data_IF_003145824750
#
_entry.id   IF_003145824750
#
_cell.length_a   1.000
_cell.length_b   1.000
_cell.length_c   1.000
_cell.angle_alpha   90.00
_cell.angle_beta   90.00
_cell.angle_gamma   90.00
#
_symmetry.space_group_name_H-M   'P 1'
#
loop_
_entity.id
_entity.type
_entity.pdbx_description
1 polymer ?
#
# COMPACT_ATOMS: atom_id res chain seq x y z
N UNK A 1 61.21 32.89 -7.77
CA UNK A 1 61.22 33.62 -9.16
C UNK A 1 59.31 33.45 -9.01
N UNK A 2 58.86 34.45 -8.39
CA UNK A 2 58.76 35.75 -9.65
C UNK A 2 57.66 36.04 -10.70
N UNK A 3 56.92 36.37 -10.50
CA UNK A 3 56.10 37.86 -11.03
C UNK A 3 54.86 37.54 -11.32
N UNK A 4 53.85 38.71 -10.98
CA UNK A 4 53.72 39.92 -10.93
C UNK A 4 52.91 40.42 -10.40
N UNK A 5 53.34 41.96 -9.94
CA UNK A 5 52.04 42.80 -8.37
C UNK A 5 51.58 43.69 -9.36
N UNK A 6 50.67 44.11 -9.26
CA UNK A 6 50.06 45.76 -8.83
C UNK A 6 49.54 46.12 -10.61
N UNK A 7 47.78 47.25 -9.96
CA UNK A 7 47.82 48.13 -10.42
C UNK A 7 46.77 48.83 -9.50
N UNK A 8 46.84 49.80 -9.08
CA UNK A 8 45.91 51.21 -8.09
C UNK A 8 45.32 51.76 -8.96
N UNK A 9 44.23 52.63 -8.96
CA UNK A 9 43.61 54.03 -9.35
C UNK A 9 42.34 53.91 -9.77
N UNK A 10 41.60 54.58 -8.02
CA UNK A 10 41.51 55.82 -8.18
C UNK A 10 41.02 56.81 -8.56
N UNK A 11 39.60 57.34 -8.55
CA UNK A 11 38.56 58.75 -8.75
C UNK A 11 37.47 58.17 -9.15
N UNK A 12 35.97 58.95 -9.06
CA UNK A 12 36.04 59.58 -8.06
C UNK A 12 34.21 59.89 -7.28
N UNK A 13 34.31 60.37 -6.12
CA UNK A 13 32.81 60.14 -5.72
C UNK A 13 32.13 61.26 -6.12
N UNK A 14 30.82 60.71 -5.74
CA UNK A 14 29.40 61.85 -5.31
C UNK A 14 28.77 61.25 -4.32
N UNK A 15 28.83 61.78 -3.15
CA UNK A 15 27.97 61.77 -1.93
C UNK A 15 26.81 62.35 -2.32
N UNK A 16 25.24 61.80 -2.13
CA UNK A 16 24.05 62.35 -1.99
C UNK A 16 23.24 61.24 -1.35
N UNK A 17 23.38 60.67 -0.13
CA UNK A 17 21.93 60.99 1.16
C UNK A 17 21.10 60.78 -0.12
N UNK A 18 20.15 59.67 0.61
CA UNK A 18 18.89 59.77 0.89
C UNK A 18 18.52 58.35 1.55
N UNK A 19 17.99 58.09 2.70
CA UNK A 19 17.73 56.86 3.69
C UNK A 19 16.17 56.55 3.10
N UNK A 20 15.84 55.08 2.91
CA UNK A 20 14.78 54.67 3.07
C UNK A 20 15.29 52.88 3.78
N UNK A 21 14.81 53.00 5.13
CA UNK A 21 15.26 51.42 5.12
C UNK A 21 13.34 51.03 4.63
N UNK A 22 13.01 50.44 4.14
CA UNK A 22 12.00 49.21 4.04
C UNK A 22 12.47 48.01 4.16
N UNK A 23 12.00 47.24 5.35
CA UNK A 23 12.51 46.09 5.67
C UNK A 23 11.29 45.38 4.45
N UNK A 24 11.87 44.49 3.84
CA UNK A 24 11.14 43.57 2.96
C UNK A 24 10.57 42.76 4.05
N UNK A 25 9.42 42.05 3.59
CA UNK A 25 8.33 41.10 4.44
C UNK A 25 9.07 39.74 3.69
N UNK A 26 9.87 39.78 4.95
CA UNK A 26 9.91 37.74 5.05
C UNK A 26 8.40 37.33 5.11
N UNK A 27 7.78 36.42 3.80
CA UNK A 27 7.17 35.64 3.68
C UNK A 27 7.37 34.00 3.45
N UNK A 28 8.45 33.58 3.92
CA UNK A 28 8.02 32.31 4.33
C UNK A 28 7.32 32.11 5.02
N UNK A 29 5.91 32.13 4.60
CA UNK A 29 4.56 31.50 5.30
C UNK A 29 4.11 30.13 4.40
N UNK A 30 5.18 29.71 4.76
CA UNK A 30 4.73 28.12 4.59
C UNK A 30 3.00 27.79 4.76
N UNK A 31 2.42 27.97 4.30
CA UNK A 31 0.73 27.48 4.29
C UNK A 31 1.21 26.21 4.65
N UNK A 32 0.82 25.84 6.34
CA UNK A 32 0.03 25.26 6.62
C UNK A 32 -1.29 25.05 6.22
N UNK A 33 -1.47 24.36 5.14
CA UNK A 33 -2.87 24.50 4.38
C UNK A 33 -3.86 24.10 5.73
N UNK A 34 -4.93 25.10 6.15
CA UNK A 34 -6.05 24.87 6.86
C UNK A 34 -6.88 24.04 6.53
N UNK A 35 -6.82 22.97 7.30
CA UNK A 35 -7.87 21.89 7.41
C UNK A 35 -9.18 22.71 7.85
N UNK A 36 -10.03 22.73 6.68
CA UNK A 36 -11.20 23.57 7.11
C UNK A 36 -12.48 22.36 7.24
N UNK A 37 -13.29 22.69 8.38
CA UNK A 37 -14.33 22.09 8.67
C UNK A 37 -15.84 22.70 7.49
N UNK A 38 -15.05 22.14 6.56
CA UNK A 38 -16.30 22.95 5.51
C UNK A 38 -17.65 21.88 5.22
N UNK A 39 -18.89 22.44 5.21
CA UNK A 39 -19.73 22.14 5.09
C UNK A 39 -20.59 21.66 3.81
N UNK A 40 -20.36 22.31 3.48
CA UNK A 40 -20.84 22.37 1.49
C UNK A 40 -19.37 22.24 0.66
N UNK A 41 -19.12 21.51 -0.18
CA UNK A 41 -18.97 20.90 -1.43
C UNK A 41 -18.60 21.97 -2.43
N UNK A 42 -19.50 23.23 -2.20
CA UNK A 42 -19.58 24.68 -2.97
C UNK A 42 -18.31 25.76 -2.90
N UNK A 43 -17.14 24.82 -2.00
CA UNK A 43 -15.91 26.27 -1.63
C UNK A 43 -15.10 25.42 -2.84
N UNK A 44 -15.09 24.41 -3.87
CA UNK A 44 -14.30 24.29 -4.76
C UNK A 44 -14.67 25.07 -5.75
N UNK A 45 -13.63 25.65 -6.19
CA UNK A 45 -13.60 27.03 -6.93
C UNK A 45 -13.22 26.24 -8.55
N UNK A 46 -12.98 25.43 -8.74
CA UNK A 46 -12.74 24.59 -10.37
C UNK A 46 -13.47 23.52 -10.15
N UNK A 47 -13.85 23.73 -12.21
CA UNK A 47 -15.00 22.81 -12.74
C UNK A 47 -14.09 21.45 -13.15
N UNK A 48 -12.86 21.50 -12.93
CA UNK A 48 -12.11 20.84 -13.91
C UNK A 48 -11.63 19.44 -13.18
N UNK A 49 -11.83 19.61 -11.80
CA UNK A 49 -10.97 18.41 -10.88
C UNK A 49 -11.85 18.08 -9.93
N UNK A 50 -13.23 17.77 -10.06
CA UNK A 50 -13.98 17.08 -8.64
C UNK A 50 -13.14 15.56 -7.99
N UNK A 51 -12.50 15.37 -7.10
CA UNK A 51 -12.04 14.41 -6.52
C UNK A 51 -12.76 13.22 -5.99
N UNK A 52 -12.73 12.47 -5.90
CA UNK A 52 -13.93 11.07 -6.11
C UNK A 52 -14.77 10.85 -4.77
N UNK A 53 -14.33 11.21 -3.38
CA UNK A 53 -14.98 11.10 -2.69
C UNK A 53 -16.40 12.66 -2.63
N UNK A 54 -16.04 13.66 -3.49
CA UNK A 54 -16.98 14.53 -4.06
C UNK A 54 -18.10 14.44 -4.51
N UNK A 55 -17.96 13.04 -5.27
CA UNK A 55 -18.76 12.24 -5.81
C UNK A 55 -20.04 11.67 -4.99
N UNK A 56 -19.74 11.21 -4.11
CA UNK A 56 -20.74 10.51 -3.01
C UNK A 56 -21.46 11.60 -2.73
N UNK A 57 -21.38 12.51 -2.00
CA UNK A 57 -22.26 13.36 -1.41
C UNK A 57 -21.71 15.01 -1.97
N UNK A 58 -22.99 16.05 -1.95
CA UNK A 58 -22.41 17.02 -2.12
C UNK A 58 -22.44 17.91 -0.32
N UNK A 59 -22.61 17.29 0.11
CA UNK A 59 -22.52 17.75 1.68
C UNK A 59 -22.77 16.92 2.80
N UNK A 60 -21.94 16.93 4.28
CA UNK A 60 -22.15 16.02 5.57
C UNK A 60 -23.22 15.57 5.45
N UNK A 61 -24.69 16.10 5.17
CA UNK A 61 -26.20 15.59 5.12
C UNK A 61 -26.00 14.19 4.54
N UNK A 62 -25.84 14.38 3.24
CA UNK A 62 -26.10 13.84 1.94
C UNK A 62 -25.09 11.91 2.56
N UNK A 63 -24.48 11.89 2.92
CA UNK A 63 -23.38 11.43 3.32
C UNK A 63 -24.18 10.12 4.80
N UNK A 64 -24.67 11.28 5.68
CA UNK A 64 -25.32 10.82 6.83
C UNK A 64 -26.24 9.85 6.38
N UNK A 65 -27.07 10.73 5.18
CA UNK A 65 -28.74 10.04 4.82
C UNK A 65 -28.50 8.80 3.91
N UNK A 66 -26.81 8.91 3.52
CA UNK A 66 -26.38 7.17 3.03
C UNK A 66 -26.05 6.26 4.11
N UNK A 67 -25.51 6.70 4.84
CA UNK A 67 -25.36 6.16 6.22
C UNK A 67 -26.52 5.42 6.95
N UNK A 68 -27.56 6.02 6.68
CA UNK A 68 -29.03 6.05 7.08
C UNK A 68 -29.92 4.91 6.38
N UNK A 69 -29.29 4.78 5.09
CA UNK A 69 -29.73 4.49 4.05
C UNK A 69 -29.07 2.59 4.60
N UNK A 70 -28.08 2.54 4.73
CA UNK A 70 -27.11 1.38 4.96
C UNK A 70 -27.47 0.82 6.01
N UNK A 71 -28.04 1.76 7.29
CA UNK A 71 -28.20 0.55 8.39
C UNK A 71 -30.13 0.72 7.76
N UNK A 72 -30.59 1.05 7.28
CA UNK A 72 -32.33 0.58 7.12
C UNK A 72 -32.50 -0.81 6.07
N UNK A 73 -31.75 -0.54 5.31
CA UNK A 73 -31.19 -1.71 4.03
C UNK A 73 -30.90 -3.42 4.41
N UNK A 74 -29.45 -3.14 5.01
CA UNK A 74 -28.90 -3.85 5.19
C UNK A 74 -28.88 -4.61 7.02
N UNK A 75 -29.94 -4.57 7.61
CA UNK A 75 -30.41 -5.04 8.79
C UNK A 75 -30.26 -6.82 9.14
N UNK A 76 -30.37 -7.22 7.87
CA UNK A 76 -30.26 -8.82 7.66
C UNK A 76 -28.83 -9.06 8.32
N UNK A 77 -27.84 -8.47 7.67
CA UNK A 77 -26.53 -8.94 8.23
C UNK A 77 -25.57 -8.90 9.30
N UNK A 78 -26.33 -7.78 10.59
CA UNK A 78 -25.93 -7.66 11.73
C UNK A 78 -26.40 -6.50 11.69
N UNK A 79 -26.04 -6.56 13.50
CA UNK A 79 -27.40 -5.32 14.02
C UNK A 79 -25.98 -3.74 12.94
N UNK A 80 -27.21 -2.94 13.22
CA UNK A 80 -27.17 -1.62 12.14
C UNK A 80 -27.13 0.16 13.21
N UNK A 81 -26.93 -0.70 14.66
CA UNK A 81 -27.38 0.23 15.71
C UNK A 81 -26.01 1.35 15.79
N UNK A 82 -24.72 1.44 14.76
CA UNK A 82 -23.53 1.98 14.83
C UNK A 82 -22.56 1.82 16.26
N UNK A 83 -23.38 0.74 16.89
CA UNK A 83 -21.84 0.50 17.55
C UNK A 83 -20.48 -0.36 16.56
N UNK A 84 -19.21 -0.32 17.24
CA UNK A 84 -18.07 -0.64 16.98
C UNK A 84 -18.82 -2.31 16.62
N UNK A 85 -19.30 -3.55 17.00
CA UNK A 85 -19.49 -4.33 16.64
C UNK A 85 -20.49 -4.60 15.91
N UNK A 86 -21.22 -3.42 15.10
CA UNK A 86 -21.94 -3.44 13.99
C UNK A 86 -21.09 -3.19 12.84
N UNK A 87 -19.48 -3.20 12.97
CA UNK A 87 -18.60 -3.23 11.65
C UNK A 87 -18.84 -4.66 11.39
N UNK A 88 -19.07 -5.81 12.29
CA UNK A 88 -19.07 -6.94 11.30
C UNK A 88 -19.66 -7.53 10.78
N UNK A 89 -21.32 -6.71 11.00
CA UNK A 89 -22.35 -6.91 9.82
C UNK A 89 -22.26 -6.10 8.63
N UNK A 90 -20.98 -5.12 8.24
CA UNK A 90 -20.63 -4.40 7.25
C UNK A 90 -19.77 -5.87 6.34
N UNK A 91 -19.09 -6.40 7.05
CA UNK A 91 -18.15 -7.58 6.92
C UNK A 91 -18.81 -8.64 5.93
N UNK A 92 -19.96 -9.12 7.00
CA UNK A 92 -20.85 -10.11 6.39
C UNK A 92 -21.77 -9.79 5.23
N UNK A 93 -21.59 -8.18 5.00
CA UNK A 93 -22.45 -8.60 3.77
C UNK A 93 -21.65 -8.42 2.36
N UNK A 94 -20.51 -8.21 2.94
CA UNK A 94 -19.54 -7.84 1.24
C UNK A 94 -19.18 -9.34 1.76
N UNK A 95 -19.34 -10.02 2.69
CA UNK A 95 -18.49 -11.74 2.58
C UNK A 95 -19.92 -12.77 1.61
N UNK A 96 -20.69 -11.77 2.11
CA UNK A 96 -22.48 -12.74 1.34
C UNK A 96 -22.63 -12.62 -0.09
N UNK A 97 -21.59 -11.44 -0.48
CA UNK A 97 -22.20 -11.17 -2.04
C UNK A 97 -21.15 -11.29 -2.94
N UNK A 98 -21.94 -12.83 -3.83
CA UNK A 98 -21.05 -13.55 -4.67
C UNK A 98 -20.20 -13.05 -6.44
N UNK A 99 -20.77 -11.81 -6.06
CA UNK A 99 -20.33 -11.51 -7.81
C UNK A 99 -19.74 -9.73 -7.30
N UNK A 100 -18.53 -10.26 -6.96
CA UNK A 100 -17.77 -9.00 -7.06
C UNK A 100 -16.82 -8.26 -7.57
N UNK A 101 -16.98 -9.00 -9.26
CA UNK A 101 -16.75 -8.37 -10.46
C UNK A 101 -17.62 -7.67 -11.46
N UNK A 102 -19.43 -7.59 -10.47
CA UNK A 102 -20.45 -6.76 -11.07
C UNK A 102 -20.27 -5.45 -10.14
N UNK A 103 -19.37 -5.43 -9.68
CA UNK A 103 -19.48 -4.09 -8.73
C UNK A 103 -18.39 -2.85 -9.05
N UNK A 104 -17.60 -3.12 -9.65
CA UNK A 104 -16.05 -2.33 -10.17
C UNK A 104 -16.09 -1.86 -11.44
N UNK A 105 -17.53 -1.44 -11.97
CA UNK A 105 -17.41 -1.08 -13.36
C UNK A 105 -19.26 -0.75 -13.54
N UNK A 106 -18.99 1.11 -13.46
CA UNK A 106 -20.43 1.34 -14.11
C UNK A 106 -20.19 2.50 -15.10
N UNK A 107 -20.71 2.25 -16.59
CA UNK A 107 -20.23 3.40 -17.45
C UNK A 107 -21.18 4.34 -17.04
N UNK A 108 -20.45 5.72 -16.57
CA UNK A 108 -20.63 6.83 -16.57
C UNK A 108 -21.36 7.46 -18.01
N UNK A 109 -21.96 8.44 -17.92
CA UNK A 109 -22.85 9.20 -19.36
C UNK A 109 -21.60 9.80 -20.34
N UNK A 110 -20.66 9.92 -19.87
CA UNK A 110 -19.32 10.82 -20.44
C UNK A 110 -18.63 9.62 -20.41
N UNK A 111 -19.58 8.36 -21.17
CA UNK A 111 -18.34 7.37 -21.68
C UNK A 111 -17.11 7.01 -20.61
N UNK A 112 -16.94 7.16 -19.07
CA UNK A 112 -15.63 6.81 -18.54
C UNK A 112 -16.08 5.48 -18.07
N UNK A 113 -15.53 4.39 -17.78
CA UNK A 113 -15.94 3.64 -16.86
C UNK A 113 -15.20 4.19 -15.28
N UNK A 114 -16.02 4.36 -14.18
CA UNK A 114 -16.21 4.52 -13.11
C UNK A 114 -16.68 3.26 -12.43
N UNK A 115 -15.00 2.57 -11.12
CA UNK A 115 -15.23 1.74 -10.46
C UNK A 115 -16.45 2.57 -9.32
N UNK A 116 -17.53 3.38 -9.18
CA UNK A 116 -18.20 3.65 -8.19
C UNK A 116 -19.54 3.66 -7.97
N UNK A 117 -19.85 2.19 -8.14
CA UNK A 117 -21.94 2.04 -8.00
C UNK A 117 -22.14 2.40 -6.36
N UNK A 118 -23.04 2.68 -6.23
CA UNK A 118 -23.52 3.15 -4.40
C UNK A 118 -23.38 2.30 -3.31
N UNK A 119 -23.14 1.04 -4.01
CA UNK A 119 -23.01 -0.34 -2.99
C UNK A 119 -21.99 -0.38 -2.17
N UNK A 120 -20.90 0.58 -2.68
CA UNK A 120 -19.49 0.40 -1.68
C UNK A 120 -19.52 1.76 -0.67
N UNK A 121 -19.94 3.00 -1.11
CA UNK A 121 -20.55 4.64 -0.80
C UNK A 121 -21.02 4.32 0.57
N UNK A 122 -22.31 3.38 0.63
CA UNK A 122 -23.27 3.58 1.80
C UNK A 122 -22.35 2.63 3.11
N UNK A 123 -21.54 1.21 2.85
CA UNK A 123 -21.16 1.04 3.84
C UNK A 123 -19.96 2.15 4.08
N UNK A 124 -19.34 2.62 3.46
CA UNK A 124 -18.32 3.41 4.08
C UNK A 124 -18.80 4.62 4.70
N UNK A 125 -19.51 4.94 3.85
CA UNK A 125 -20.77 6.16 5.03
C UNK A 125 -20.86 6.27 6.54
N UNK A 126 -21.55 4.31 6.11
CA UNK A 126 -21.73 3.64 7.26
C UNK A 126 -21.12 3.67 8.32
N UNK A 127 -19.87 2.89 8.07
CA UNK A 127 -18.79 2.89 9.16
C UNK A 127 -18.06 4.30 9.64
N UNK A 128 -17.97 5.00 8.65
CA UNK A 128 -17.69 6.50 8.79
C UNK A 128 -18.61 7.34 9.78
N UNK A 129 -19.39 6.92 9.88
CA UNK A 129 -20.29 7.43 10.89
C UNK A 129 -20.10 6.57 12.56
N UNK A 130 -19.74 5.54 12.33
CA UNK A 130 -19.47 4.76 13.70
C UNK A 130 -18.19 5.18 14.05
N UNK A 131 -17.18 5.62 13.26
CA UNK A 131 -15.35 6.36 13.77
C UNK A 131 -16.23 7.47 14.39
N UNK A 132 -16.97 8.55 13.47
CA UNK A 132 -17.39 9.63 13.87
C UNK A 132 -18.05 9.80 15.32
N UNK A 133 -18.81 8.68 15.85
CA UNK A 133 -19.40 8.81 17.36
C UNK A 133 -18.79 7.70 18.37
N UNK A 134 -17.65 6.83 17.99
CA UNK A 134 -16.64 6.52 19.04
C UNK A 134 -15.48 7.06 19.31
N UNK A 135 -14.95 8.11 18.51
CA UNK A 135 -13.45 8.14 17.86
C UNK A 135 -13.39 9.70 17.80
N UNK A 136 -14.33 10.55 18.27
CA UNK A 136 -14.33 12.32 18.25
C UNK A 136 -14.07 12.29 16.41
N UNK A 137 -14.08 11.99 15.87
CA UNK A 137 -13.81 11.76 14.53
C UNK A 137 -14.90 12.43 13.85
N UNK A 138 -14.41 13.31 12.48
CA UNK A 138 -15.47 14.18 12.06
C UNK A 138 -15.34 14.32 10.23
N UNK A 139 -16.65 13.85 9.64
CA UNK A 139 -16.87 14.56 8.27
C UNK A 139 -15.86 15.53 7.71
N UNK A 140 -14.59 15.80 6.84
CA UNK A 140 -13.38 17.15 6.40
C UNK A 140 -13.95 17.01 4.96
N UNK A 141 -13.99 17.89 4.42
CA UNK A 141 -13.48 18.00 3.16
C UNK A 141 -12.19 18.33 2.76
N UNK A 142 -11.19 17.44 2.38
CA UNK A 142 -9.96 17.32 1.75
C UNK A 142 -10.08 17.67 0.16
N UNK A 143 -8.81 18.42 -0.58
CA UNK A 143 -9.04 18.82 -1.34
C UNK A 143 -8.58 17.31 -2.87
N UNK A 144 -7.81 16.30 -2.21
CA UNK A 144 -7.15 15.60 -2.92
C UNK A 144 -8.50 14.22 -2.83
N UNK A 145 -8.87 13.95 -1.78
CA UNK A 145 -9.80 13.00 -1.72
C UNK A 145 -11.07 13.15 -1.90
N UNK A 146 -11.70 14.67 -1.40
CA UNK A 146 -12.70 14.89 -1.60
C UNK A 146 -13.40 14.82 0.18
N UNK A 147 -14.78 13.90 0.46
CA UNK A 147 -15.05 14.14 1.80
C UNK A 147 -14.25 12.56 2.12
N UNK A 148 -13.36 13.34 3.23
CA UNK A 148 -12.54 12.43 4.14
C UNK A 148 -12.75 12.18 5.92
N UNK A 149 -12.47 11.33 6.42
CA UNK A 149 -12.43 11.38 7.88
C UNK A 149 -11.39 11.83 8.77
N UNK A 150 -11.52 13.19 9.27
CA UNK A 150 -10.44 13.97 10.17
C UNK A 150 -10.26 13.19 11.69
N UNK A 151 -9.50 12.99 12.41
CA UNK A 151 -9.50 12.65 14.36
C UNK A 151 -9.04 13.82 14.49
N UNK A 152 -9.15 14.56 15.89
CA UNK A 152 -8.77 15.95 16.50
C UNK A 152 -7.47 15.98 16.37
N UNK A 153 -6.77 16.71 16.09
CA UNK A 153 -5.03 17.07 15.93
C UNK A 153 -3.91 16.11 15.17
N UNK A 154 -5.03 15.04 14.18
CA UNK A 154 -4.72 14.21 13.21
C UNK A 154 -4.74 14.01 12.06
N UNK A 155 -4.22 13.13 11.23
CA UNK A 155 -4.16 12.68 9.64
C UNK A 155 -5.60 12.48 9.53
N UNK A 156 -5.75 12.84 8.06
CA UNK A 156 -7.03 13.04 7.23
C UNK A 156 -7.01 11.57 6.42
N UNK A 157 -8.19 10.40 6.46
CA UNK A 157 -8.32 9.21 6.60
C UNK A 157 -9.06 9.03 5.45
N UNK A 158 -8.93 8.56 3.81
CA UNK A 158 -9.96 8.75 2.86
C UNK A 158 -10.80 7.15 2.60
N UNK A 159 -11.47 7.28 3.70
CA UNK A 159 -12.24 6.33 3.87
C UNK A 159 -13.22 5.22 2.49
N UNK A 160 -13.21 6.69 1.66
CA UNK A 160 -14.12 5.85 0.54
C UNK A 160 -12.44 5.00 -0.60
N UNK A 161 -11.69 5.29 -0.83
CA UNK A 161 -10.58 4.56 -1.08
C UNK A 161 -10.24 3.62 -0.61
N UNK A 162 -10.02 3.76 1.05
CA UNK A 162 -9.45 2.50 1.38
C UNK A 162 -10.92 1.68 1.61
N UNK A 163 -12.15 2.25 1.59
CA UNK A 163 -13.44 0.86 1.54
C UNK A 163 -13.04 0.29 0.26
N UNK A 164 -12.86 1.17 -0.65
CA UNK A 164 -12.63 0.45 -2.46
C UNK A 164 -11.75 -0.76 -1.83
N UNK A 165 -10.60 -0.24 -1.87
CA UNK A 165 -9.19 -1.27 -1.58
C UNK A 165 -9.73 -2.62 -0.58
N UNK A 166 -10.76 -2.30 0.36
CA UNK A 166 -10.71 -3.15 1.45
C UNK A 166 -11.79 -4.04 0.85
N UNK A 167 -12.66 -3.79 -0.55
CA UNK A 167 -13.62 -4.84 -0.93
C UNK A 167 -12.30 -6.30 -2.26
N UNK A 168 -10.86 -6.46 -2.14
CA UNK A 168 -10.04 -7.04 -2.19
C UNK A 168 -9.35 -8.14 -0.69
N UNK A 169 -9.95 -7.57 0.12
CA UNK A 169 -9.56 -7.97 1.58
C UNK A 169 -10.02 -8.72 2.51
N UNK A 170 -10.08 -9.22 3.10
CA UNK A 170 -11.42 -10.16 3.74
C UNK A 170 -10.93 -10.10 5.34
N UNK A 171 -11.44 -9.56 6.59
CA UNK A 171 -12.50 -8.63 6.52
C UNK A 171 -11.92 -7.58 5.95
N UNK A 172 -12.88 -7.11 5.48
CA UNK A 172 -12.30 -4.98 4.88
C UNK A 172 -12.42 -4.21 6.07
N UNK A 173 -13.79 -4.48 7.23
CA UNK A 173 -13.69 -2.85 7.93
C UNK A 173 -13.39 -3.27 9.51
N UNK A 174 -13.79 -4.65 9.66
CA UNK A 174 -13.12 -4.84 11.25
C UNK A 174 -11.75 -4.79 10.93
N UNK A 175 -10.39 -5.18 10.02
CA UNK A 175 -9.33 -4.88 9.80
C UNK A 175 -9.04 -3.53 10.04
N UNK A 176 -9.65 -2.52 9.17
CA UNK A 176 -9.74 -1.05 9.40
C UNK A 176 -9.70 -0.50 10.52
N UNK A 177 -10.74 -1.05 10.99
CA UNK A 177 -10.93 -0.72 12.53
C UNK A 177 -10.08 -0.67 13.40
N UNK A 178 -9.76 -1.80 13.14
CA UNK A 178 -7.94 -1.84 14.29
C UNK A 178 -7.14 -1.35 14.12
N UNK A 179 -6.61 -1.44 12.68
CA UNK A 179 -5.92 -0.63 12.20
C UNK A 179 -5.76 1.00 11.76
N UNK A 180 -6.97 1.12 12.77
CA UNK A 180 -6.71 2.97 13.24
C UNK A 180 -7.07 2.86 14.74
N UNK A 181 -7.55 1.76 15.32
CA UNK A 181 -7.19 1.94 16.97
C UNK A 181 -5.56 1.89 17.07
N UNK A 182 -5.29 1.29 16.68
CA UNK A 182 -3.56 0.87 16.67
C UNK A 182 -2.74 2.01 16.42
N UNK A 183 -2.72 2.82 14.85
CA UNK A 183 -1.97 3.84 14.50
C UNK A 183 -2.35 4.98 14.93
N UNK A 184 -3.47 5.46 15.85
CA UNK A 184 -4.19 6.59 15.49
C UNK A 184 -4.15 6.51 17.51
N UNK A 185 -3.53 5.62 17.89
CA UNK A 185 -3.60 5.51 19.91
C UNK A 185 -5.36 5.90 19.80
N UNK A 186 -5.94 5.20 19.08
CA UNK A 186 -7.13 5.23 19.85
C UNK A 186 -7.73 4.46 20.92
N UNK A 187 -8.91 5.09 21.93
CA UNK A 187 -9.09 4.25 22.83
C UNK A 187 -10.45 3.38 22.70
N UNK A 188 -9.99 2.83 21.96
CA UNK A 188 -11.06 1.40 21.21
C UNK A 188 -10.75 -0.20 21.66
N UNK A 189 -11.21 -0.92 22.01
CA UNK A 189 -11.49 -2.23 21.79
C UNK A 189 -11.06 -2.75 20.16
N UNK A 190 -10.29 -3.92 20.08
CA UNK A 190 -9.71 -4.06 18.63
C UNK A 190 -10.87 -5.81 18.17
N UNK A 191 -11.74 -5.37 17.41
CA UNK A 191 -12.57 -6.24 17.39
C UNK A 191 -11.85 -7.47 17.38
N UNK A 192 -11.08 -7.91 16.58
CA UNK A 192 -10.42 -9.47 16.14
C UNK A 192 -11.57 -10.07 15.02
N UNK A 193 -10.73 -10.64 14.22
CA UNK A 193 -11.93 -10.78 12.85
C UNK A 193 -12.18 -12.32 13.96
N UNK A 194 -13.76 -12.64 13.57
CA UNK A 194 -14.19 -13.75 14.05
C UNK A 194 -13.14 -15.05 13.75
N UNK A 195 -12.57 -15.47 15.21
CA UNK A 195 -11.35 -16.16 15.28
C UNK A 195 -11.60 -17.64 14.54
N UNK A 196 -12.08 -17.99 13.82
CA UNK A 196 -11.39 -19.30 13.18
C UNK A 196 -11.88 -19.26 11.33
N UNK A 197 -11.60 -17.95 10.80
CA UNK A 197 -11.78 -18.35 9.32
C UNK A 197 -10.49 -18.13 9.26
N UNK A 198 -9.62 -16.70 9.62
CA UNK A 198 -8.48 -16.15 9.29
C UNK A 198 -7.70 -16.56 10.21
N UNK A 199 -7.42 -17.04 11.38
CA UNK A 199 -6.57 -17.35 12.11
C UNK A 199 -5.99 -18.60 11.93
N UNK A 200 -6.54 -19.70 11.47
CA UNK A 200 -6.12 -20.56 10.34
C UNK A 200 -4.88 -20.51 9.17
N UNK A 201 -4.75 -19.48 8.97
CA UNK A 201 -4.34 -18.88 7.82
C UNK A 201 -3.00 -17.84 7.93
N UNK A 202 -2.98 -17.00 9.44
CA UNK A 202 -2.08 -16.17 9.26
C UNK A 202 -1.35 -16.52 10.17
N UNK A 203 -1.91 -17.41 11.38
CA UNK A 203 -0.84 -17.34 12.38
C UNK A 203 0.17 -18.62 12.76
N UNK A 204 0.59 -18.88 11.14
CA UNK A 204 1.90 -19.93 11.40
C UNK A 204 3.10 -18.47 11.24
N UNK A 205 2.31 -17.42 10.72
CA UNK A 205 3.97 -16.32 10.60
C UNK A 205 3.61 -15.01 11.33
N UNK A 206 4.45 -15.00 12.47
CA UNK A 206 4.49 -14.12 13.43
C UNK A 206 4.77 -12.66 12.78
N UNK A 207 4.96 -12.60 11.82
CA UNK A 207 5.84 -11.14 10.86
C UNK A 207 4.97 -10.65 9.87
N UNK A 208 5.12 -9.21 10.13
CA UNK A 208 3.96 -8.51 9.72
C UNK A 208 4.85 -8.10 7.63
N UNK A 209 4.55 -8.46 6.71
CA UNK A 209 4.95 -8.58 5.65
C UNK A 209 5.62 -7.03 4.97
N UNK A 210 4.82 -5.97 5.64
CA UNK A 210 4.77 -4.88 5.28
C UNK A 210 6.04 -3.80 6.17
N UNK A 211 6.43 -5.01 7.16
CA UNK A 211 7.58 -4.33 8.40
C UNK A 211 8.88 -5.41 7.91
N UNK A 212 8.80 -5.87 6.55
CA UNK A 212 9.82 -6.50 6.04
C UNK A 212 11.13 -5.25 5.47
N UNK A 213 12.32 -5.59 5.67
CA UNK A 213 13.58 -4.63 5.03
C UNK A 213 13.48 -4.91 3.54
N UNK A 214 13.54 -4.33 2.95
CA UNK A 214 13.81 -4.18 1.60
C UNK A 214 14.68 -4.78 0.85
N UNK A 215 16.05 -4.67 1.76
CA UNK A 215 17.44 -5.34 1.46
C UNK A 215 17.24 -6.62 1.71
N UNK A 216 16.24 -7.23 2.06
CA UNK A 216 15.97 -8.64 2.95
C UNK A 216 17.18 -9.20 3.89
N UNK A 217 17.31 -8.37 5.02
CA UNK A 217 18.47 -8.25 5.92
C UNK A 217 17.87 -8.47 7.57
N UNK A 218 16.61 -9.11 6.90
CA UNK A 218 15.67 -9.11 8.32
C UNK A 218 16.15 -10.56 9.04
N UNK A 219 16.49 -10.42 10.11
CA UNK A 219 16.93 -11.64 11.34
C UNK A 219 16.16 -12.51 11.62
N UNK A 220 14.94 -11.72 11.82
CA UNK A 220 13.83 -12.87 12.76
C UNK A 220 13.07 -13.56 11.32
N UNK A 221 13.09 -13.64 10.34
CA UNK A 221 12.31 -14.34 8.78
C UNK A 221 12.89 -15.86 8.83
N UNK A 222 11.56 -16.30 9.40
CA UNK A 222 12.24 -17.84 9.04
C UNK A 222 11.34 -17.99 7.71
N UNK A 223 11.88 -19.42 7.40
CA UNK A 223 11.64 -20.08 6.16
C UNK A 223 9.56 -20.42 6.34
N UNK A 224 9.30 -20.17 7.20
CA UNK A 224 7.52 -20.72 7.26
C UNK A 224 6.91 -19.35 7.22
N UNK A 225 7.90 -18.33 7.46
CA UNK A 225 7.20 -16.90 6.83
C UNK A 225 6.92 -17.07 5.70
N UNK A 226 8.64 -16.90 5.11
CA UNK A 226 8.70 -16.85 3.25
C UNK A 226 7.34 -17.87 2.89
N UNK A 227 7.00 -18.99 3.68
CA UNK A 227 6.05 -19.80 3.22
C UNK A 227 4.36 -19.45 2.92
N UNK A 228 4.33 -18.72 3.87
CA UNK A 228 2.95 -17.67 4.58
C UNK A 228 2.77 -16.53 3.45
N UNK A 229 3.71 -16.04 2.91
CA UNK A 229 4.14 -15.09 2.40
C UNK A 229 3.86 -15.37 0.63
N UNK A 230 4.17 -17.01 0.42
CA UNK A 230 3.81 -17.20 -0.69
C UNK A 230 2.30 -17.61 -1.19
N UNK A 231 1.67 -18.30 0.24
CA UNK A 231 0.52 -18.83 0.25
C UNK A 231 -0.87 -17.41 0.11
N UNK A 232 -0.39 -16.30 0.76
CA UNK A 232 -0.74 -15.41 0.59
C UNK A 232 -0.98 -14.44 -0.46
N UNK A 233 0.10 -14.27 -1.27
CA UNK A 233 -0.01 -13.70 -2.42
C UNK A 233 -0.37 -15.03 -3.64
N UNK A 234 -0.72 -15.75 -3.43
CA UNK A 234 -1.57 -16.73 -4.90
C UNK A 234 -3.51 -16.36 -3.87
N UNK A 235 -3.35 -16.41 -2.50
CA UNK A 235 -4.80 -16.36 -2.31
C UNK A 235 -5.09 -14.92 -2.63
N UNK A 236 -4.63 -13.72 -2.22
CA UNK A 236 -4.91 -12.12 -2.82
C UNK A 236 -5.06 -12.25 -4.43
N UNK A 237 -4.09 -12.93 -5.38
CA UNK A 237 -3.68 -12.74 -6.73
C UNK A 237 -4.99 -14.19 -7.24
N UNK A 238 -5.86 -14.68 -7.00
CA UNK A 238 -6.84 -15.70 -7.07
C UNK A 238 -7.40 -16.10 -8.55
N UNK A 239 -7.42 -14.92 -9.04
CA UNK A 239 -7.68 -14.51 -10.45
C UNK A 239 -6.63 -14.70 -11.64
N UNK A 240 -5.41 -14.66 -11.03
CA UNK A 240 -4.41 -15.06 -11.82
C UNK A 240 -3.87 -16.76 -11.70
N UNK A 241 -3.18 -17.49 -12.27
CA UNK A 241 -3.33 -18.88 -12.33
C UNK A 241 -1.83 -19.13 -11.99
N UNK A 242 -1.44 -18.61 -10.97
CA UNK A 242 -0.45 -18.47 -9.95
C UNK A 242 -0.17 -20.61 -9.77
N UNK A 243 0.26 -21.31 -9.79
CA UNK A 243 0.42 -22.83 -9.54
C UNK A 243 2.02 -22.97 -8.72
N UNK A 244 2.85 -22.38 -8.95
CA UNK A 244 4.04 -22.29 -8.28
C UNK A 244 5.23 -23.10 -9.17
N UNK A 245 4.41 -23.15 -10.69
CA UNK A 245 5.35 -23.53 -11.77
C UNK A 245 5.94 -22.18 -12.20
N UNK A 246 7.45 -22.63 -12.75
CA UNK A 246 8.36 -21.91 -13.81
C UNK A 246 7.58 -20.88 -14.63
N UNK A 247 6.59 -21.63 -15.26
CA UNK A 247 5.48 -20.95 -16.02
C UNK A 247 4.98 -19.79 -15.46
N UNK A 248 4.33 -19.92 -14.48
CA UNK A 248 3.80 -18.76 -13.67
C UNK A 248 4.33 -16.99 -12.88
N UNK A 249 5.58 -17.30 -12.91
CA UNK A 249 6.48 -16.17 -13.14
C UNK A 249 6.48 -15.00 -14.35
N UNK A 250 5.91 -15.51 -15.31
CA UNK A 250 5.86 -14.77 -16.56
C UNK A 250 4.43 -14.08 -16.16
N UNK A 251 3.30 -15.02 -15.43
CA UNK A 251 2.47 -14.30 -14.92
C UNK A 251 2.19 -13.59 -13.76
N UNK A 252 3.02 -13.35 -12.91
CA UNK A 252 3.87 -12.44 -12.02
C UNK A 252 4.61 -11.32 -12.48
N UNK A 253 4.97 -11.10 -13.45
CA UNK A 253 5.65 -10.24 -14.31
C UNK A 253 4.70 -9.07 -14.92
N UNK A 254 3.48 -10.03 -15.36
CA UNK A 254 2.35 -9.51 -15.98
C UNK A 254 1.19 -8.15 -14.93
N UNK A 255 0.93 -9.36 -13.75
CA UNK A 255 0.50 -8.80 -13.03
C UNK A 255 1.06 -7.29 -12.17
N UNK A 256 2.55 -7.77 -12.24
CA UNK A 256 2.97 -6.25 -11.36
C UNK A 256 3.01 -4.91 -12.84
N UNK A 257 3.37 -5.57 -14.01
CA UNK A 257 2.93 -4.56 -14.87
C UNK A 257 1.39 -3.62 -14.30
N UNK A 258 0.32 -4.60 -14.62
CA UNK A 258 -0.87 -4.15 -14.55
C UNK A 258 -1.30 -3.40 -13.75
N UNK A 259 -0.78 -3.56 -12.23
CA UNK A 259 -1.37 -3.98 -11.15
C UNK A 259 -0.76 -2.50 -10.27
N UNK A 260 0.50 -2.62 -10.45
CA UNK A 260 1.65 -2.20 -9.11
C UNK A 260 2.63 -0.98 -9.79
N UNK A 261 2.73 -1.30 -11.48
CA UNK A 261 3.28 -0.07 -11.98
C UNK A 261 2.59 1.10 -12.59
N UNK A 262 1.52 1.51 -11.68
CA UNK A 262 0.26 2.84 -12.11
C UNK A 262 1.13 3.72 -11.57
N UNK A 263 0.24 4.91 -12.24
CA UNK A 263 0.48 6.45 -11.61
C UNK A 263 0.42 6.69 -9.84
N UNK A 264 -0.43 5.66 -9.53
CA UNK A 264 -0.96 5.38 -7.84
C UNK A 264 0.31 5.07 -7.16
N UNK A 265 0.85 3.98 -7.30
CA UNK A 265 2.42 3.68 -7.01
C UNK A 265 3.76 4.74 -7.22
N UNK A 266 3.75 5.41 -8.30
CA UNK A 266 4.97 6.18 -8.71
C UNK A 266 5.52 6.67 -7.86
N UNK A 267 5.82 7.24 -6.99
CA UNK A 267 6.09 7.67 -5.65
C UNK A 267 6.02 6.78 -4.09
N UNK A 268 5.92 5.38 -4.37
CA UNK A 268 5.83 4.66 -3.24
C UNK A 268 7.60 4.07 -3.41
N UNK A 269 7.65 3.88 -1.95
CA UNK A 269 8.92 3.72 -2.06
C UNK A 269 8.84 2.28 -0.85
N UNK A 270 9.52 1.51 -1.37
CA UNK A 270 9.57 0.43 -0.31
C UNK A 270 10.36 0.20 0.95
N UNK A 271 9.70 -0.11 2.35
CA UNK A 271 9.98 -0.22 3.46
C UNK A 271 9.89 1.47 3.95
N UNK A 272 8.91 2.18 3.32
CA UNK A 272 8.28 2.97 3.77
C UNK A 272 6.75 2.91 4.92
N UNK A 273 6.97 3.22 6.06
CA UNK A 273 5.92 3.21 6.97
C UNK A 273 4.45 3.40 7.30
N UNK A 274 5.25 5.27 6.73
CA UNK A 274 3.94 6.23 6.74
C UNK A 274 3.16 6.59 5.19
N UNK A 275 3.39 5.77 4.40
CA UNK A 275 2.43 6.34 2.89
C UNK A 275 1.95 4.82 2.83
N UNK A 276 0.43 4.77 2.40
CA UNK A 276 -0.19 4.22 2.13
C UNK A 276 -0.25 2.96 0.85
N UNK A 277 0.62 3.85 -0.19
CA UNK A 277 0.93 2.81 -1.28
C UNK A 277 2.68 2.58 -0.90
N UNK A 278 3.65 2.90 -0.10
CA UNK A 278 4.52 2.36 0.29
C UNK A 278 4.39 1.19 1.00
N UNK A 279 3.43 1.01 2.30
CA UNK A 279 3.03 -0.08 2.54
C UNK A 279 2.25 -1.15 2.08
N UNK A 280 1.82 -0.52 1.36
CA UNK A 280 0.70 -1.75 -0.20
C UNK A 280 1.80 -2.72 -0.93
N UNK A 281 2.62 -1.28 -1.65
CA UNK A 281 3.66 -1.97 -2.49
C UNK A 281 5.17 -3.28 -1.64
N UNK A 282 5.31 -2.74 -0.37
CA UNK A 282 6.23 -3.31 0.60
C UNK A 282 5.38 -4.53 1.09
N UNK A 283 4.26 -4.89 1.52
CA UNK A 283 3.58 -5.99 1.92
C UNK A 283 3.91 -6.56 0.71
N UNK A 284 3.57 -6.57 -0.98
CA UNK A 284 3.23 -7.07 -2.06
C UNK A 284 4.69 -7.50 -2.55
N UNK A 285 5.45 -7.02 -2.52
CA UNK A 285 7.18 -7.29 -2.78
C UNK A 285 7.43 -8.49 -1.82
N UNK A 286 7.03 -8.63 -0.51
CA UNK A 286 7.38 -9.57 0.10
C UNK A 286 7.10 -11.06 0.08
N UNK A 287 5.45 -10.46 0.02
CA UNK A 287 4.58 -11.55 -0.72
C UNK A 287 5.09 -12.39 -2.39
N UNK A 288 5.57 -11.80 -2.93
CA UNK A 288 5.82 -11.83 -4.17
C UNK A 288 7.04 -12.46 -3.61
N UNK A 289 8.17 -12.26 -3.29
CA UNK A 289 9.11 -12.69 -2.67
C UNK A 289 9.19 -14.17 -2.40
N UNK A 290 8.34 -14.55 -1.28
CA UNK A 290 8.09 -15.54 -0.97
C UNK A 290 7.16 -16.44 -2.01
N UNK A 291 6.69 -16.20 -2.69
CA UNK A 291 6.26 -17.04 -3.89
C UNK A 291 7.16 -17.40 -5.00
N UNK A 292 8.35 -16.06 -4.85
CA UNK A 292 9.33 -16.34 -6.12
C UNK A 292 10.51 -17.54 -5.49
N UNK A 293 10.44 -17.72 -4.13
CA UNK A 293 11.33 -18.40 -3.18
C UNK A 293 11.03 -20.22 -3.19
N UNK A 294 9.56 -20.18 -3.40
CA UNK A 294 8.71 -20.95 -3.16
C UNK A 294 8.54 -21.79 -4.66
N UNK A 295 8.47 -21.13 -6.12
CA UNK A 295 8.94 -21.63 -7.43
C UNK A 295 9.99 -21.77 -7.53
N UNK A 296 11.19 -21.22 -6.65
CA UNK A 296 12.76 -21.81 -6.77
C UNK A 296 12.71 -23.54 -6.14
N UNK A 297 12.11 -23.31 -4.96
CA UNK A 297 12.76 -24.50 -3.96
C UNK A 297 12.04 -25.78 -4.68
N UNK A 298 10.61 -25.29 -5.11
CA UNK A 298 10.04 -26.89 -5.46
C UNK A 298 10.55 -27.13 -7.40
N UNK A 299 11.23 -26.59 -7.95
CA UNK A 299 11.50 -26.55 -9.35
C UNK A 299 13.20 -26.72 -9.32
N UNK A 300 13.88 -26.94 -7.85
CA UNK A 300 15.06 -27.08 -7.99
C UNK A 300 15.69 -27.73 -6.23
N UNK A 301 17.05 -28.13 -5.99
CA UNK A 301 17.28 -28.53 -4.86
C UNK A 301 17.45 -27.32 -3.79
N UNK A 302 17.10 -26.24 -4.01
CA UNK A 302 17.79 -24.67 -3.24
C UNK A 302 16.64 -25.46 -1.94
N UNK A 303 17.49 -24.75 -0.73
CA UNK A 303 17.05 -24.80 0.65
C UNK A 303 17.34 -23.42 1.63
N UNK A 304 16.22 -22.95 1.98
CA UNK A 304 16.56 -21.72 3.00
C UNK A 304 17.88 -21.46 4.19
N UNK A 305 18.37 -21.17 3.70
CA UNK A 305 19.60 -20.86 4.76
C UNK A 305 19.86 -19.27 5.40
N UNK A 306 19.83 -19.54 6.75
CA UNK A 306 19.98 -17.99 7.43
C UNK A 306 21.73 -17.93 7.46
N UNK A 307 21.71 -16.48 7.33
CA UNK A 307 23.43 -15.81 6.82
C UNK A 307 23.33 -14.64 8.34
N UNK A 308 24.22 -14.96 8.96
CA UNK A 308 24.23 -13.71 10.23
C UNK A 308 24.76 -12.62 9.63
N UNK A 309 23.56 -11.46 9.34
CA UNK A 309 23.53 -10.39 9.11
C UNK A 309 23.21 -9.57 7.58
N UNK A 310 22.85 -11.01 6.80
CA UNK A 310 22.67 -10.97 5.63
C UNK A 310 20.70 -11.78 5.15
N UNK A 311 20.07 -12.21 6.83
CA UNK A 311 19.07 -12.37 6.45
C UNK A 311 18.89 -14.19 6.24
N UNK A 312 17.85 -14.62 5.58
CA UNK A 312 17.32 -15.22 4.79
C UNK A 312 17.46 -15.79 3.68
N UNK A 313 18.08 -16.37 3.22
CA UNK A 313 18.71 -17.07 1.69
C UNK A 313 18.12 -18.75 1.02
N UNK A 314 18.08 -18.22 0.07
CA UNK A 314 18.09 -19.75 -0.72
C UNK A 314 19.18 -20.11 -1.37
N UNK A 315 19.87 -21.06 -0.74
CA UNK A 315 20.59 -21.82 -0.75
C UNK A 315 20.93 -22.64 -1.88
N UNK A 316 21.39 -23.21 -3.38
CA UNK A 316 21.64 -24.24 -3.66
C UNK A 316 23.08 -24.75 -3.30
N UNK A 317 22.62 -26.25 -3.27
CA UNK A 317 23.30 -27.58 -3.00
C UNK A 317 23.83 -27.71 -4.27
N UNK A 318 25.19 -27.04 -4.84
CA UNK A 318 26.23 -27.38 -5.66
C UNK A 318 26.77 -28.04 -4.77
N UNK A 319 27.76 -29.43 -5.50
CA UNK A 319 28.57 -30.02 -4.78
C UNK A 319 30.12 -29.07 -4.70
N UNK A 320 30.29 -27.75 -4.97
CA UNK A 320 31.63 -27.57 -5.21
C UNK A 320 31.52 -26.25 -4.83
N UNK A 321 30.44 -24.97 -5.12
CA UNK A 321 29.94 -23.80 -5.01
C UNK A 321 28.35 -23.65 -4.10
N UNK A 322 28.74 -22.47 -3.30
CA UNK A 322 27.23 -22.36 -3.01
C UNK A 322 26.78 -21.25 -3.45
N UNK A 323 25.67 -21.43 -4.53
CA UNK A 323 24.88 -20.07 -5.19
C UNK A 323 23.90 -19.82 -4.40
N UNK A 324 23.80 -18.21 -4.14
CA UNK A 324 22.79 -18.25 -3.29
C UNK A 324 21.41 -17.11 -3.30
N UNK A 325 20.40 -16.90 -3.29
CA UNK A 325 19.67 -15.91 -3.97
C UNK A 325 18.90 -15.40 -3.04
N UNK A 326 18.23 -13.96 -3.05
CA UNK A 326 17.75 -13.25 -2.16
C UNK A 326 16.05 -13.08 -2.59
N UNK A 327 15.39 -13.96 -2.38
CA UNK A 327 13.66 -13.45 -2.98
C UNK A 327 13.53 -11.87 -2.57
N UNK A 328 13.76 -11.55 -1.75
CA UNK A 328 13.45 -10.22 -1.48
C UNK A 328 14.00 -9.47 -2.24
N UNK A 329 15.56 -8.86 -2.08
CA UNK A 329 15.93 -8.33 -2.95
C UNK A 329 15.60 -8.37 -4.40
N UNK A 330 15.41 -9.72 -5.12
CA UNK A 330 14.98 -9.94 -6.29
C UNK A 330 13.69 -9.67 -6.51
N UNK A 331 12.51 -9.59 -5.87
CA UNK A 331 11.03 -8.86 -5.99
C UNK A 331 11.20 -7.43 -5.99
N UNK A 332 11.96 -6.66 -4.96
CA UNK A 332 12.13 -5.28 -5.03
C UNK A 332 12.41 -4.65 -6.04
N UNK A 333 14.23 -5.25 -6.86
CA UNK A 333 14.52 -5.21 -8.13
C UNK A 333 13.29 -5.17 -9.16
N UNK A 334 12.60 -6.31 -9.07
CA UNK A 334 11.33 -6.18 -10.29
C UNK A 334 9.95 -5.23 -10.08
N UNK A 335 10.19 -4.67 -9.01
CA UNK A 335 9.23 -3.83 -8.62
C UNK A 335 9.60 -2.31 -9.00
N UNK A 336 10.77 -2.01 -8.64
CA UNK A 336 12.08 -0.60 -8.51
C UNK A 336 12.12 -0.43 -9.82
N UNK A 337 12.90 -1.48 -10.25
CA UNK A 337 14.22 -1.15 -12.03
C UNK A 337 13.31 -1.67 -12.93
N UNK A 338 11.92 -2.39 -12.66
CA UNK A 338 11.39 -3.21 -13.84
C UNK A 338 11.97 -4.41 -14.38
N UNK A 339 12.60 -5.38 -13.07
CA UNK A 339 13.49 -6.99 -13.48
C UNK A 339 11.78 -7.74 -13.66
N UNK A 340 12.05 -8.96 -13.78
CA UNK A 340 11.40 -10.03 -14.40
C UNK A 340 11.83 -10.94 -13.80
N UNK A 341 10.90 -11.62 -12.98
CA UNK A 341 11.12 -12.75 -11.89
C UNK A 341 11.33 -13.91 -13.11
N UNK A 342 10.86 -14.29 -13.82
CA UNK A 342 11.04 -14.81 -15.09
C UNK A 342 12.36 -15.09 -15.53
N UNK A 343 12.87 -13.89 -15.93
CA UNK A 343 14.44 -13.74 -16.55
C UNK A 343 15.17 -13.59 -15.38
N UNK A 344 15.13 -13.87 -13.83
CA UNK A 344 16.01 -14.06 -12.92
C UNK A 344 16.08 -15.35 -12.42
N UNK A 345 14.71 -16.04 -13.04
CA UNK A 345 14.73 -17.23 -12.70
C UNK A 345 15.56 -17.91 -13.85
N UNK A 346 15.15 -17.20 -15.15
CA UNK A 346 16.32 -18.13 -15.96
C UNK A 346 17.85 -18.52 -15.80
N UNK A 347 18.28 -16.84 -15.19
CA UNK A 347 19.94 -16.35 -15.32
C UNK A 347 20.29 -17.02 -14.11
N UNK A 348 19.34 -17.36 -13.22
CA UNK A 348 19.79 -18.40 -11.99
C UNK A 348 20.12 -19.51 -12.49
N UNK A 349 19.09 -20.23 -13.38
CA UNK A 349 19.06 -21.80 -13.75
C UNK A 349 20.76 -21.98 -14.77
N UNK A 350 20.83 -20.75 -15.00
CA UNK A 350 21.97 -20.83 -16.77
C UNK A 350 23.40 -20.90 -15.60
N UNK A 351 23.37 -19.79 -14.22
CA UNK A 351 24.60 -19.86 -13.97
C UNK A 351 24.81 -21.36 -12.87
N UNK A 352 24.13 -21.97 -12.27
CA UNK A 352 23.63 -22.95 -11.58
C UNK A 352 24.44 -24.18 -12.84
N UNK A 353 23.67 -24.08 -14.03
CA UNK A 353 23.93 -25.30 -14.60
C UNK A 353 25.77 -24.88 -15.38
N UNK A 354 26.13 -24.03 -15.51
CA UNK A 354 27.49 -23.34 -15.72
C UNK A 354 28.75 -23.78 -14.98
N UNK A 355 28.49 -23.49 -13.63
CA UNK A 355 29.61 -24.04 -12.15
C UNK A 355 28.89 -25.28 -12.23
N UNK A 356 28.50 -26.02 -12.34
CA UNK A 356 28.09 -27.56 -12.23
C UNK A 356 29.22 -28.41 -13.83
N UNK A 357 28.80 -27.87 -14.98
CA UNK A 357 29.74 -28.02 -15.73
C UNK A 357 31.07 -27.50 -15.63
N UNK A 358 31.66 -26.45 -15.49
CA UNK A 358 32.80 -26.02 -15.63
C UNK A 358 34.22 -26.70 -14.38
N UNK A 359 33.29 -27.25 -13.07
CA UNK A 359 33.39 -28.44 -12.25
C UNK A 359 33.75 -29.76 -13.27
N UNK A 360 32.74 -30.27 -13.34
CA UNK A 360 32.79 -31.60 -13.93
C UNK A 360 34.03 -31.82 -14.93
N UNK A 361 34.35 -30.72 -15.91
CA UNK A 361 35.33 -30.13 -16.25
C UNK A 361 37.08 -30.83 -15.90
N UNK A 362 37.05 -30.66 -14.85
CA UNK A 362 37.99 -30.55 -13.89
C UNK A 362 38.48 -31.24 -12.78
N UNK A 363 37.59 -31.91 -12.67
CA UNK A 363 37.86 -33.68 -12.11
C UNK A 363 37.85 -34.68 -13.18
N UNK A 364 37.63 -34.50 -14.23
CA UNK A 364 38.33 -34.86 -15.55
C UNK A 364 39.08 -35.27 -16.28
#
# INVERSE_FOLDING_TARGET
MGLFDSIIGLFGGNDDDQSNATEGPDQSTQAAEETRVIDDRSAFGDENHVPPGCLVGDSVTDLREMAEDYAGTWEEFGPTDYSIESIRGVDEMFATQQDRANWLAIDLEDGRTGGFAPMAAQPACYFGEVLIRHYDAQWVLDRDYGWAIGFEGQTIVNLFGTAHSALDTEPPFVRMHDTFVENYDLDGELLEPDGERLEERRQDSGIDPSEIDADGADEDLAPEDMHGFADDFVDRHDEYDLDFSVESLATVDTLFEERYRTPEFADAELGETDDEASIVLTATASEAAGYFGEVIRRNTAAEWNYLDGDGLKLAFPSANAEIRVDPIATATSAIEDGDSFENSYLELRETVEVIDDELDSLDS
#
